data_IF_230785505468
#
_entry.id   IF_230785505468
#
_cell.length_a   1.000
_cell.length_b   1.000
_cell.length_c   1.000
_cell.angle_alpha   90.00
_cell.angle_beta   90.00
_cell.angle_gamma   90.00
#
_symmetry.space_group_name_H-M   'P 1'
#
loop_
_entity.id
_entity.type
_entity.pdbx_description
1 polymer ?
#
# COMPACT_ATOMS: atom_id res chain seq x y z
N UNK A 1 7.88 -7.40 9.07
CA UNK A 1 6.79 -7.36 8.01
C UNK A 1 6.12 -6.15 7.94
N UNK A 2 5.54 -5.51 9.50
CA UNK A 2 4.72 -4.20 9.47
C UNK A 2 5.50 -2.98 9.04
N UNK A 3 6.87 -2.94 10.31
CA UNK A 3 7.88 -2.00 9.34
C UNK A 3 7.97 -1.57 7.89
N UNK A 4 8.08 -2.57 7.29
CA UNK A 4 8.30 -2.88 5.71
C UNK A 4 7.04 -2.63 4.92
N UNK A 5 6.09 -2.61 5.40
CA UNK A 5 4.53 -2.18 4.96
C UNK A 5 4.14 -0.86 4.92
N UNK A 6 5.21 -0.62 5.97
CA UNK A 6 5.44 1.29 6.31
C UNK A 6 6.06 2.22 5.38
N UNK A 7 7.05 1.57 5.20
CA UNK A 7 8.36 1.86 4.58
C UNK A 7 7.71 1.84 2.79
N UNK A 8 7.30 0.94 2.62
CA UNK A 8 7.04 0.50 0.89
C UNK A 8 5.75 1.71 1.00
N UNK A 9 4.61 1.57 2.02
CA UNK A 9 3.63 2.72 1.43
C UNK A 9 3.63 4.19 1.42
N UNK A 10 4.67 4.74 2.55
CA UNK A 10 5.59 6.07 2.75
C UNK A 10 6.32 6.44 1.32
N UNK A 11 6.78 5.14 0.62
CA UNK A 11 7.87 5.39 -0.75
C UNK A 11 6.95 5.57 -1.64
N UNK A 12 5.94 4.54 -1.91
CA UNK A 12 4.40 4.61 -3.00
C UNK A 12 4.06 5.86 -2.85
N UNK A 13 3.50 6.97 -1.43
CA UNK A 13 2.97 7.84 -1.56
C UNK A 13 3.85 8.66 -2.00
N UNK A 14 4.99 8.91 -1.60
CA UNK A 14 6.13 10.10 -2.32
C UNK A 14 6.35 10.02 -3.75
N UNK A 15 6.47 8.52 -4.40
CA UNK A 15 6.30 8.62 -5.46
C UNK A 15 5.03 9.31 -6.49
N UNK A 16 3.97 8.89 -6.05
CA UNK A 16 2.38 9.13 -6.62
C UNK A 16 2.53 10.80 -6.55
N UNK A 17 2.84 11.16 -5.37
CA UNK A 17 2.32 12.82 -4.58
C UNK A 17 2.86 13.71 -5.76
N UNK A 18 3.47 13.25 -6.55
CA UNK A 18 3.30 14.76 -7.66
C UNK A 18 2.57 14.80 -8.49
N UNK A 19 1.94 13.53 -8.82
CA UNK A 19 0.74 13.90 -10.26
C UNK A 19 -0.62 13.36 -9.71
N UNK A 20 -0.97 13.18 -8.55
CA UNK A 20 -2.53 12.69 -8.26
C UNK A 20 -2.90 12.69 -6.75
N UNK A 21 -3.87 13.04 -6.50
CA UNK A 21 -4.15 12.16 -5.11
C UNK A 21 -4.51 11.11 -4.57
N UNK A 22 -3.89 10.68 -3.68
CA UNK A 22 -4.47 9.34 -3.05
C UNK A 22 -5.70 9.74 -1.63
N UNK A 23 -6.50 8.92 -2.04
CA UNK A 23 -7.64 8.91 -0.77
C UNK A 23 -7.63 8.46 0.38
N UNK A 24 -6.12 7.13 0.39
CA UNK A 24 -6.31 6.64 1.70
C UNK A 24 -5.50 7.54 2.95
N UNK A 25 -5.04 6.21 4.24
CA UNK A 25 -4.69 6.86 5.27
C UNK A 25 -3.58 7.72 4.95
N UNK A 26 -3.80 8.81 5.58
CA UNK A 26 -2.50 10.33 6.27
C UNK A 26 -1.79 9.04 6.67
N UNK A 27 -0.38 9.97 6.40
CA UNK A 27 0.93 8.79 7.08
C UNK A 27 1.01 8.22 8.37
N UNK A 28 0.37 9.46 9.20
CA UNK A 28 0.58 9.54 10.54
C UNK A 28 -0.45 8.27 11.62
N UNK A 29 -2.12 8.28 10.38
CA UNK A 29 -2.91 6.97 10.15
C UNK A 29 -2.53 6.16 9.68
N UNK A 30 -1.98 5.28 9.01
CA UNK A 30 -1.38 4.65 8.41
C UNK A 30 -0.55 3.53 9.20
N UNK A 31 0.60 4.60 9.54
CA UNK A 31 1.10 3.74 10.76
C UNK A 31 1.17 3.40 12.13
N UNK A 32 -0.16 3.96 12.84
CA UNK A 32 -0.85 3.80 13.50
C UNK A 32 -1.37 2.25 13.66
N UNK A 33 -2.69 2.25 12.42
CA UNK A 33 -3.39 1.32 11.91
C UNK A 33 -2.56 0.14 11.52
N UNK A 34 -0.80 -0.11 10.82
CA UNK A 34 -0.48 -1.41 10.41
C UNK A 34 0.19 -1.55 12.29
N UNK A 35 0.65 -0.73 12.68
CA UNK A 35 1.40 -1.47 13.73
C UNK A 35 0.32 -1.95 15.25
N UNK A 36 -0.94 -1.41 15.04
CA UNK A 36 -2.52 -1.81 15.96
C UNK A 36 -3.07 -3.59 15.38
N UNK A 37 -2.57 -3.46 14.09
CA UNK A 37 -3.11 -4.62 13.39
C UNK A 37 -3.03 -5.93 13.33
N UNK A 38 -3.69 -6.66 13.68
CA UNK A 38 -3.76 -8.50 13.81
C UNK A 38 -3.36 -8.61 12.14
N UNK A 39 -2.85 -9.82 11.98
CA UNK A 39 -3.35 -10.64 11.05
C UNK A 39 -4.27 -10.23 10.44
N UNK A 40 -5.49 -10.08 10.61
CA UNK A 40 -6.47 -10.44 9.47
C UNK A 40 -6.70 -9.08 8.99
N UNK A 41 -6.99 -7.98 9.92
CA UNK A 41 -6.50 -6.33 9.75
C UNK A 41 -5.60 -6.21 8.87
N UNK A 42 -4.27 -6.81 8.92
CA UNK A 42 -3.27 -5.89 8.04
C UNK A 42 -3.24 -6.93 6.77
N UNK A 43 -4.35 -7.88 6.63
CA UNK A 43 -4.26 -8.01 5.36
C UNK A 43 -5.50 -7.10 4.75
N UNK A 44 -6.39 -7.09 5.28
CA UNK A 44 -7.63 -5.94 4.88
C UNK A 44 -6.65 -4.86 4.51
N UNK A 45 -6.12 -4.14 4.94
CA UNK A 45 -4.77 -3.21 4.52
C UNK A 45 -4.59 -3.17 3.43
N UNK A 46 -3.75 -4.38 3.43
CA UNK A 46 -2.72 -4.86 1.97
C UNK A 46 -4.10 -4.91 0.96
N UNK A 47 -4.86 -4.95 0.76
CA UNK A 47 -5.91 -5.39 0.48
C UNK A 47 -6.22 -4.31 -0.57
N UNK A 48 -7.03 -3.00 0.69
CA UNK A 48 -7.09 -1.56 0.08
C UNK A 48 -5.84 -0.85 -0.72
N UNK A 49 -4.60 -0.95 -0.10
CA UNK A 49 -3.50 -0.85 -0.35
C UNK A 49 -3.33 -1.27 -2.67
N UNK A 50 -3.15 -2.87 -2.62
CA UNK A 50 -3.76 -3.32 -3.47
C UNK A 50 -4.40 -2.63 -4.51
N UNK A 51 -5.78 -2.21 -4.21
CA UNK A 51 -6.96 -1.78 -4.90
C UNK A 51 -6.37 -0.20 -5.69
N UNK A 52 -5.97 0.34 -4.26
CA UNK A 52 -5.14 1.75 -4.41
C UNK A 52 -4.43 1.77 -5.55
N UNK A 53 -3.41 1.14 -5.82
CA UNK A 53 -2.35 1.22 -7.04
C UNK A 53 -2.92 0.71 -8.26
N UNK A 54 -3.89 -0.18 -7.83
CA UNK A 54 -4.52 -0.48 -9.56
C UNK A 54 -5.48 0.59 -10.34
N UNK A 55 -6.42 0.88 -9.06
CA UNK A 55 -6.88 2.28 -9.91
C UNK A 55 -5.99 3.61 -10.03
N UNK A 56 -4.70 4.01 -9.48
CA UNK A 56 -3.67 4.87 -10.15
C UNK A 56 -3.28 4.20 -11.01
N UNK A 57 -3.09 2.78 -11.33
CA UNK A 57 -2.40 2.44 -12.68
C UNK A 57 -3.25 2.09 -13.99
N UNK A 58 -4.66 2.36 -13.46
CA UNK A 58 -5.41 2.19 -14.52
C UNK A 58 -5.99 3.60 -15.26
N UNK A 59 -5.67 4.76 -13.69
CA UNK A 59 -5.95 6.03 -14.75
C UNK A 59 -4.56 6.46 -15.06
N UNK A 60 -3.60 6.17 -15.01
CA UNK A 60 -2.11 6.84 -15.72
C UNK A 60 -1.05 5.76 -16.14
N UNK A 61 -1.36 4.67 -16.11
CA UNK A 61 -0.48 3.63 -16.85
C UNK A 61 0.91 3.65 -16.44
N UNK A 62 0.83 3.97 -15.65
CA UNK A 62 2.57 4.02 -14.49
C UNK A 62 3.18 2.52 -14.07
N UNK A 63 4.00 2.46 -15.24
CA UNK A 63 4.45 0.91 -15.18
C UNK A 63 5.71 1.02 -13.10
N UNK A 64 5.90 1.94 -12.67
CA UNK A 64 6.22 1.98 -11.70
C UNK A 64 5.20 1.67 -10.49
N UNK A 65 4.16 1.84 -11.04
CA UNK A 65 2.46 1.30 -10.10
C UNK A 65 2.93 -0.07 -9.54
N UNK A 66 2.77 -0.33 -10.93
CA UNK A 66 3.06 -1.73 -10.56
C UNK A 66 4.24 -2.36 -10.03
N UNK A 67 5.14 -1.58 -10.18
CA UNK A 67 5.81 -2.16 -9.05
C UNK A 67 6.12 -2.46 -7.48
N UNK A 68 5.48 -1.28 -7.35
CA UNK A 68 4.95 -1.31 -5.83
C UNK A 68 3.46 -2.04 -5.95
N UNK A 69 2.70 -2.34 -6.67
CA UNK A 69 1.69 -3.47 -6.25
C UNK A 69 2.18 -5.15 -6.29
N UNK A 70 3.11 -5.17 -7.19
CA UNK A 70 3.52 -6.35 -6.66
C UNK A 70 4.44 -6.27 -5.18
N UNK A 71 4.91 -5.54 -4.82
CA UNK A 71 5.95 -5.90 -3.67
C UNK A 71 4.63 -5.81 -2.51
N UNK A 72 3.80 -5.46 -2.46
CA UNK A 72 2.32 -5.12 -1.43
C UNK A 72 1.52 -6.75 -1.79
N UNK A 73 1.49 -6.97 -2.97
CA UNK A 73 0.61 -8.57 -3.10
C UNK A 73 1.89 -9.60 -2.59
N UNK A 74 3.26 -9.79 -2.90
CA UNK A 74 4.04 -10.64 -2.16
C UNK A 74 3.89 -10.87 -0.76
N UNK A 75 3.55 -9.33 0.07
CA UNK A 75 3.73 -9.54 1.32
C UNK A 75 2.42 -9.88 1.87
N UNK A 76 1.35 -9.58 1.19
CA UNK A 76 0.16 -10.14 1.48
C UNK A 76 0.09 -12.00 1.12
N UNK A 77 0.79 -12.23 0.42
CA UNK A 77 0.94 -13.41 0.34
C UNK A 77 1.70 -14.40 1.76
N UNK A 78 2.64 -13.71 2.12
CA UNK A 78 3.33 -14.16 2.85
C UNK A 78 2.32 -13.97 4.16
N UNK A 79 1.31 -13.42 4.60
CA UNK A 79 0.07 -13.02 5.15
C UNK A 79 -0.67 -14.24 5.80
N UNK A 80 -0.75 -14.87 3.77
CA UNK A 80 -1.55 -16.17 3.71
C UNK A 80 -1.22 -17.25 4.36
N UNK A 81 -0.03 -17.32 4.03
CA UNK A 81 0.64 -18.51 4.21
C UNK A 81 0.29 -18.66 6.09
#
# INVERSE_FOLDING_TARGET
MKEEIISLYEAYKKYVGHYCFFKTYGQEHFRESVMEADDSKLKAILESILKETQEEFDRYGDMEVLVYQTEFAEMLECLCD
#
